data_IF_489321983445
#
_entry.id   IF_489321983445
#
_cell.length_a   1.000
_cell.length_b   1.000
_cell.length_c   1.000
_cell.angle_alpha   90.00
_cell.angle_beta   90.00
_cell.angle_gamma   90.00
#
_symmetry.space_group_name_H-M   'P 1'
#
loop_
_entity.id
_entity.type
_entity.pdbx_description
1 polymer ?
#
# COMPACT_ATOMS: atom_id res chain seq x y z
N UNK A 1 3.65 6.57 -12.51
CA UNK A 1 4.33 4.84 -12.56
C UNK A 1 5.37 5.03 -11.58
N UNK A 2 6.22 5.51 -11.13
CA UNK A 2 7.03 5.28 -9.32
C UNK A 2 6.41 5.64 -8.75
N UNK A 3 5.32 6.49 -8.20
CA UNK A 3 4.48 6.75 -7.06
C UNK A 3 3.97 5.45 -6.87
N UNK A 4 3.24 4.97 -8.26
CA UNK A 4 2.73 3.38 -7.67
C UNK A 4 3.91 1.87 -7.61
N UNK A 5 4.93 2.08 -8.55
CA UNK A 5 5.55 1.59 -8.45
C UNK A 5 5.89 1.09 -6.95
N UNK A 6 6.27 2.33 -6.25
CA UNK A 6 7.27 2.80 -4.71
C UNK A 6 5.64 1.95 -3.80
N UNK A 7 4.85 2.22 -4.44
CA UNK A 7 3.88 2.19 -3.06
C UNK A 7 3.16 0.56 -2.72
N UNK A 8 3.62 -0.62 -4.19
CA UNK A 8 3.46 -1.62 -4.87
C UNK A 8 4.91 -2.26 -4.02
N UNK A 9 5.71 -1.49 -3.92
CA UNK A 9 7.20 -2.09 -2.86
C UNK A 9 6.74 -2.21 -1.62
N UNK A 10 6.16 -0.80 -0.62
CA UNK A 10 5.97 -0.83 0.11
C UNK A 10 5.12 -1.85 0.76
N UNK A 11 4.05 -2.11 -0.12
CA UNK A 11 2.74 -3.20 0.38
C UNK A 11 3.52 -4.67 0.18
N UNK A 12 4.30 -4.87 -0.71
CA UNK A 12 4.59 -6.12 -0.75
C UNK A 12 5.68 -6.39 0.56
N UNK A 13 7.03 -5.57 0.84
CA UNK A 13 7.47 -5.46 1.54
C UNK A 13 6.94 -5.93 3.40
N UNK A 14 6.08 -4.97 3.32
CA UNK A 14 5.09 -5.21 4.50
C UNK A 14 4.50 -6.25 4.54
N UNK A 15 4.03 -6.83 3.61
CA UNK A 15 3.01 -7.82 3.63
C UNK A 15 3.82 -9.00 4.43
N UNK A 16 5.46 -9.00 3.17
CA UNK A 16 6.10 -10.35 3.79
C UNK A 16 6.91 -10.35 5.03
N UNK A 17 7.35 -8.52 5.73
CA UNK A 17 7.34 -8.57 7.47
C UNK A 17 5.72 -8.81 8.19
N UNK A 18 4.94 -8.12 7.55
CA UNK A 18 3.58 -9.03 8.37
C UNK A 18 3.61 -10.63 8.03
N UNK A 19 3.92 -11.83 7.32
CA UNK A 19 3.92 -12.94 7.45
C UNK A 19 4.92 -13.29 8.08
N UNK A 20 6.03 -13.19 8.04
CA UNK A 20 7.30 -13.75 8.59
C UNK A 20 7.63 -13.40 10.01
N UNK A 21 6.97 -12.25 11.17
CA UNK A 21 7.69 -11.50 12.20
C UNK A 21 5.88 -10.87 12.70
N UNK A 22 4.96 -11.46 12.38
CA UNK A 22 4.10 -10.90 12.70
C UNK A 22 3.57 -10.98 14.40
N UNK A 23 4.23 -11.56 14.84
CA UNK A 23 4.54 -12.23 16.52
C UNK A 23 5.22 -11.29 17.34
N UNK A 24 5.93 -10.18 16.42
CA UNK A 24 6.90 -9.07 16.97
C UNK A 24 6.21 -7.92 17.13
N UNK A 25 5.06 -6.77 17.89
CA UNK A 25 4.62 -6.46 18.24
C UNK A 25 4.79 -4.73 17.59
N UNK A 26 5.98 -4.30 17.65
CA UNK A 26 7.05 -3.34 16.64
C UNK A 26 6.62 -4.12 15.46
N UNK A 27 7.32 -4.71 15.08
CA UNK A 27 7.08 -5.40 13.41
C UNK A 27 5.76 -5.12 13.05
N UNK A 28 5.13 -5.43 13.54
CA UNK A 28 3.46 -5.88 13.25
C UNK A 28 2.74 -4.29 13.20
N UNK A 29 3.26 -3.52 13.75
CA UNK A 29 2.92 -1.60 13.81
C UNK A 29 3.42 -1.32 12.64
N UNK A 30 5.06 -1.59 12.93
CA UNK A 30 6.16 -0.60 11.44
C UNK A 30 4.50 -1.58 9.99
N UNK A 31 5.08 -2.48 9.94
CA UNK A 31 4.79 -3.33 8.57
C UNK A 31 3.05 -2.52 8.50
N UNK A 32 2.21 -2.13 9.58
CA UNK A 32 0.84 -1.68 9.06
C UNK A 32 1.08 -0.21 8.82
N UNK A 33 2.18 0.81 9.21
CA UNK A 33 2.11 1.96 8.99
C UNK A 33 2.74 1.89 7.07
N UNK A 34 4.03 1.30 7.14
CA UNK A 34 4.21 1.06 5.79
C UNK A 34 3.08 0.76 4.40
N UNK A 35 2.54 -0.27 4.90
CA UNK A 35 1.72 -0.95 3.75
C UNK A 35 0.62 -0.69 3.92
N UNK A 36 -0.18 0.37 4.79
CA UNK A 36 -0.97 1.27 5.09
C UNK A 36 -0.94 2.68 4.77
N UNK A 37 -0.91 3.28 5.73
CA UNK A 37 -0.83 4.96 5.52
C UNK A 37 0.51 5.39 4.73
N UNK A 38 1.75 5.07 4.58
CA UNK A 38 2.66 5.43 3.79
C UNK A 38 2.36 4.67 2.51
N UNK A 39 2.32 3.63 1.94
CA UNK A 39 1.55 3.17 0.57
C UNK A 39 0.03 3.83 0.05
N UNK A 40 -0.78 4.58 0.61
CA UNK A 40 -1.92 4.90 0.30
C UNK A 40 -1.80 6.25 0.26
N UNK A 41 -0.73 7.13 0.85
CA UNK A 41 -0.22 8.09 0.62
C UNK A 41 0.19 7.96 -0.80
N UNK A 42 1.26 7.30 -1.37
CA UNK A 42 1.93 7.20 -2.40
C UNK A 42 1.05 6.73 -3.90
N UNK A 43 0.01 5.90 -3.27
CA UNK A 43 -1.04 6.00 -4.32
C UNK A 43 -2.27 7.21 -4.12
N UNK A 44 -2.80 7.93 -3.34
CA UNK A 44 -2.99 9.30 -3.58
C UNK A 44 -2.27 10.36 -4.30
N UNK A 45 -0.94 10.32 -4.30
CA UNK A 45 -0.24 11.52 -4.87
C UNK A 45 0.11 11.18 -6.27
N UNK A 46 -0.27 9.92 -6.52
CA UNK A 46 -0.27 9.47 -7.71
C UNK A 46 -1.59 9.91 -8.43
N UNK A 47 -2.73 9.77 -7.84
CA UNK A 47 -4.06 9.97 -8.53
C UNK A 47 -3.89 11.37 -8.28
N UNK A 48 -3.57 11.80 -7.33
CA UNK A 48 -3.73 13.72 -7.47
C UNK A 48 -2.65 14.32 -8.88
N UNK A 49 -1.96 13.78 -9.57
CA UNK A 49 -0.68 13.94 -10.34
C UNK A 49 -1.70 13.56 -11.67
N UNK A 50 -1.53 12.65 -11.68
CA UNK A 50 -2.54 12.04 -12.64
C UNK A 50 -4.17 12.44 -13.30
N UNK A 51 -5.28 12.96 -12.10
CA UNK A 51 -6.37 13.59 -12.46
C UNK A 51 -5.85 15.48 -12.81
N UNK A 52 -4.69 15.75 -12.48
CA UNK A 52 -4.19 17.28 -12.91
C UNK A 52 -3.44 16.84 -14.55
N UNK A 53 -2.47 15.91 -14.18
CA UNK A 53 -2.30 15.50 -16.36
C UNK A 53 -3.31 15.20 -17.15
N UNK A 54 -4.88 14.69 -16.37
CA UNK A 54 -5.79 14.98 -17.84
C UNK A 54 -6.21 15.56 -17.60
N UNK A 55 -5.76 16.89 -17.15
CA UNK A 55 -6.50 18.43 -17.35
C UNK A 55 -6.05 19.15 -18.84
N UNK A 56 -4.63 18.22 -19.14
CA UNK A 56 -3.97 19.11 -20.41
C UNK A 56 -4.50 19.07 -21.38
N UNK A 57 -4.60 19.82 -22.37
CA UNK A 57 -5.21 19.48 -23.84
C UNK A 57 -4.22 18.30 -24.91
N UNK A 58 -3.26 17.81 -24.52
CA UNK A 58 -2.52 16.54 -24.53
C UNK A 58 -2.19 15.30 -23.64
N UNK A 59 -3.25 14.63 -23.08
CA UNK A 59 -2.90 13.94 -22.42
C UNK A 59 -3.61 12.59 -23.58
N UNK A 60 -1.91 11.93 -23.50
CA UNK A 60 -2.64 10.31 -23.64
C UNK A 60 -2.27 9.46 -22.43
N UNK A 61 -3.57 8.54 -22.34
CA UNK A 61 -3.84 7.41 -21.48
C UNK A 61 -3.57 6.24 -21.37
N UNK A 62 -2.38 5.54 -20.74
CA UNK A 62 -1.88 4.24 -21.41
C UNK A 62 -2.96 3.39 -20.28
N UNK A 63 -3.29 2.34 -21.41
CA UNK A 63 -4.16 1.28 -20.79
C UNK A 63 -3.91 0.52 -19.42
N UNK A 64 -2.46 0.41 -19.33
CA UNK A 64 -1.95 -0.59 -18.09
C UNK A 64 -2.11 0.61 -16.77
N UNK A 65 -2.51 1.59 -16.58
CA UNK A 65 -2.42 2.65 -15.42
C UNK A 65 -3.15 1.82 -14.46
N UNK A 66 -4.42 1.67 -14.70
CA UNK A 66 -5.94 1.62 -13.97
C UNK A 66 -5.42 0.16 -13.14
N UNK A 67 -5.14 -0.78 -14.25
CA UNK A 67 -4.49 -2.38 -13.55
C UNK A 67 -3.68 -2.18 -12.36
N UNK A 68 -2.39 -1.56 -12.36
CA UNK A 68 -1.16 -1.01 -11.79
C UNK A 68 -1.68 -0.77 -10.46
N UNK A 69 -2.69 0.56 -10.52
CA UNK A 69 -3.55 0.98 -9.40
C UNK A 69 -4.41 0.59 -8.64
N UNK A 70 -5.25 -0.66 -9.19
CA UNK A 70 -5.70 -1.66 -8.71
C UNK A 70 -4.75 -2.46 -7.90
N UNK A 71 -3.68 -3.07 -8.18
CA UNK A 71 -2.40 -3.74 -7.87
C UNK A 71 -2.34 -3.21 -6.55
N UNK A 72 -1.76 -1.91 -6.76
CA UNK A 72 -1.20 -1.46 -5.56
C UNK A 72 -2.18 -1.58 -4.11
N UNK A 73 -3.49 -0.84 -4.48
CA UNK A 73 -4.18 -1.04 -3.69
C UNK A 73 -5.18 -2.14 -2.81
N UNK A 74 -5.02 -3.34 -3.91
CA UNK A 74 -5.08 -4.87 -3.23
C UNK A 74 -4.01 -5.48 -2.34
N UNK A 75 -3.01 -4.50 -2.69
CA UNK A 75 -1.70 -5.42 -2.11
C UNK A 75 -1.40 -4.50 -0.55
N UNK A 76 -2.15 -3.21 -0.71
CA UNK A 76 -1.89 -2.15 0.33
C UNK A 76 -3.25 -2.44 1.53
N UNK A 77 -4.48 -3.02 0.99
CA UNK A 77 -4.97 -3.81 1.74
C UNK A 77 -4.93 -5.16 2.25
N UNK A 78 -4.23 -6.14 1.57
CA UNK A 78 -3.81 -6.90 1.94
C UNK A 78 -2.74 -7.53 3.37
N UNK A 79 -1.62 -5.84 3.54
CA UNK A 79 -0.71 -5.39 4.11
C UNK A 79 -1.22 -5.36 5.04
N UNK A 80 -2.60 -4.28 5.05
CA UNK A 80 -2.68 -3.80 6.44
C UNK A 80 -4.48 -4.69 7.07
N UNK A 81 -4.35 -5.34 6.30
CA UNK A 81 -5.35 -6.40 6.92
C UNK A 81 -4.63 -7.46 8.19
N UNK A 82 -3.99 -7.71 6.86
CA UNK A 82 -2.92 -8.92 7.80
C UNK A 82 -2.02 -8.15 8.56
N UNK A 83 -1.26 -7.26 9.12
CA UNK A 83 -0.64 -6.72 10.15
C UNK A 83 -1.91 -6.55 11.26
N UNK A 84 -3.26 -5.79 10.91
CA UNK A 84 -4.28 -6.10 11.90
C UNK A 84 -4.57 -6.97 12.30
N UNK A 85 -4.58 -8.15 11.83
CA UNK A 85 -4.77 -9.54 12.28
C UNK A 85 -3.70 -9.82 13.98
N UNK A 86 -2.51 -9.32 13.09
CA UNK A 86 -1.47 -9.41 13.87
C UNK A 86 -1.17 -8.91 14.93
N UNK A 87 -1.49 -7.39 15.37
CA UNK A 87 -2.12 -6.61 16.20
C UNK A 87 -2.97 -7.03 17.33
N UNK A 88 -4.13 -7.21 16.63
CA UNK A 88 -5.63 -8.01 17.50
C UNK A 88 -4.80 -9.46 18.25
N UNK A 89 -4.05 -9.77 17.84
CA UNK A 89 -3.61 -11.24 18.06
C UNK A 89 -3.11 -10.96 19.49
N UNK A 90 -2.11 -10.23 19.50
CA UNK A 90 -0.94 -9.26 20.18
C UNK A 90 -1.74 -9.31 21.46
N UNK A 91 -2.45 -8.44 21.31
CA UNK A 91 -3.53 -7.26 22.31
C UNK A 91 -4.75 -8.72 23.09
N UNK A 92 -5.28 -9.67 21.99
CA UNK A 92 -5.68 -10.51 23.08
C UNK A 92 -5.29 -11.59 23.59
N UNK A 93 -3.71 -11.36 23.73
CA UNK A 93 -2.99 -12.13 24.83
C UNK A 93 -2.45 -11.36 25.79
N UNK A 94 -2.72 -10.51 25.68
CA UNK A 94 -2.07 -9.92 26.84
C UNK A 94 -3.21 -9.62 28.18
#
# INVERSE_FOLDING_TARGET
MIWLASAIACAVVSLLVAAGFGATPALAISAWLVGGPVAIALIAFFSLRDTRARTHTLYSADAMVPWIYRLALVLSLAAVVMSALNIANWVGRL
#
